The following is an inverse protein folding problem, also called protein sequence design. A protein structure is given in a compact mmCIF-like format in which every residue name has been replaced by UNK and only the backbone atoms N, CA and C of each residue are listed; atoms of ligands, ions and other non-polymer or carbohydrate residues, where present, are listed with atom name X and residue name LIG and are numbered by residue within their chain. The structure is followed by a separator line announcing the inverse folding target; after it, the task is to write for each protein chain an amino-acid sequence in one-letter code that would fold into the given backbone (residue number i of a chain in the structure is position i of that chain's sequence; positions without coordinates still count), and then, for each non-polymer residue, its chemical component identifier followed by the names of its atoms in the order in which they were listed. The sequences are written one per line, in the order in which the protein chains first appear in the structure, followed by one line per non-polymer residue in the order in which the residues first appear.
data_IF_129596529741
#
_entry.id   IF_129596529741
#
_cell.length_a   1.000
_cell.length_b   1.000
_cell.length_c   1.000
_cell.angle_alpha   90.00
_cell.angle_beta   90.00
_cell.angle_gamma   90.00
#
_symmetry.space_group_name_H-M   'P 1'
#
loop_
_entity.id
_entity.type
_entity.pdbx_description
1 polymer ?
#
# COMPACT_ATOMS: atom_id res chain seq x y z
N UNK A 1 4.98 -3.99 34.07
CA UNK A 1 4.39 -3.70 32.38
C UNK A 1 3.16 -2.54 32.67
N UNK A 2 3.79 -1.79 31.85
CA UNK A 2 2.63 -0.54 31.88
C UNK A 2 1.40 -1.41 31.21
N UNK A 3 0.39 -1.07 31.19
CA UNK A 3 -1.06 -1.21 30.68
C UNK A 3 -1.33 -0.10 30.14
N UNK A 4 -1.52 -0.11 28.86
CA UNK A 4 -1.79 0.55 27.41
C UNK A 4 -3.17 1.04 27.54
N UNK A 5 -3.74 1.55 28.56
CA UNK A 5 -5.37 2.23 28.74
C UNK A 5 -5.35 2.78 27.28
N UNK A 6 -6.21 2.61 26.28
CA UNK A 6 -7.17 3.77 25.46
C UNK A 6 -7.83 4.20 25.49
N UNK A 7 -7.88 5.62 25.90
CA UNK A 7 -8.63 6.77 26.17
C UNK A 7 -10.08 6.52 25.21
N UNK A 8 -10.93 7.13 25.07
CA UNK A 8 -11.87 6.59 23.83
C UNK A 8 -12.28 7.74 23.18
N UNK A 9 -11.03 9.05 23.33
CA UNK A 9 -10.56 9.69 22.07
C UNK A 9 -10.05 9.09 21.01
N UNK A 10 -8.45 8.24 21.66
CA UNK A 10 -7.45 7.78 21.23
C UNK A 10 -8.13 6.60 19.87
N UNK A 11 -9.48 5.66 20.54
CA UNK A 11 -9.88 4.58 19.73
C UNK A 11 -10.86 5.22 19.03
N UNK A 12 -11.49 6.59 18.78
CA UNK A 12 -12.44 6.89 17.60
C UNK A 12 -11.11 7.34 16.62
N UNK A 13 -10.49 8.08 17.50
CA UNK A 13 -9.19 8.44 16.46
C UNK A 13 -8.57 7.35 15.48
N UNK A 14 -8.45 6.40 16.09
CA UNK A 14 -7.68 5.26 15.47
C UNK A 14 -8.66 4.90 13.90
N UNK A 15 -9.92 4.53 15.15
CA UNK A 15 -11.24 3.78 13.91
C UNK A 15 -11.70 4.55 12.97
N UNK A 16 -11.66 6.13 12.67
CA UNK A 16 -11.74 7.12 11.88
C UNK A 16 -10.36 7.19 10.93
N UNK A 17 -9.19 7.13 11.60
CA UNK A 17 -8.17 7.40 10.60
C UNK A 17 -8.39 6.03 9.53
N UNK A 18 -8.08 5.01 10.34
CA UNK A 18 -8.61 3.71 9.69
C UNK A 18 -9.41 3.89 8.65
N UNK A 19 -10.87 3.67 8.67
CA UNK A 19 -11.74 4.28 7.95
C UNK A 19 -11.78 5.17 6.38
N UNK A 20 -11.35 6.29 7.30
CA UNK A 20 -10.99 6.94 6.13
C UNK A 20 -9.42 6.32 5.27
N UNK A 21 -8.52 5.98 6.00
CA UNK A 21 -7.30 5.57 4.87
C UNK A 21 -7.29 4.77 3.44
N UNK A 22 -8.55 3.75 4.28
CA UNK A 22 -9.16 2.32 3.64
C UNK A 22 -10.46 3.06 2.33
N UNK A 23 -11.41 4.16 2.70
CA UNK A 23 -11.70 5.04 1.63
C UNK A 23 -11.15 5.82 0.50
N UNK A 24 -10.03 6.33 1.11
CA UNK A 24 -9.45 7.22 0.24
C UNK A 24 -8.07 5.98 -0.45
N UNK A 25 -7.86 4.76 -0.12
CA UNK A 25 -7.44 3.82 -1.11
C UNK A 25 -7.95 2.90 -2.18
N UNK A 26 -9.22 2.92 -1.59
CA UNK A 26 -10.22 2.44 -2.36
C UNK A 26 -10.72 3.62 -3.85
N UNK A 27 -11.07 5.09 -3.56
CA UNK A 27 -11.15 5.50 -4.97
C UNK A 27 -10.32 5.94 -5.53
N UNK A 28 -9.21 5.91 -5.19
CA UNK A 28 -8.04 6.41 -5.94
C UNK A 28 -7.66 4.96 -6.74
N UNK A 29 -7.81 3.65 -6.57
CA UNK A 29 -7.44 2.40 -7.04
C UNK A 29 -7.44 2.45 -8.52
N UNK A 30 -8.87 2.70 -8.85
CA UNK A 30 -9.06 2.41 -10.54
C UNK A 30 -7.98 3.84 -11.17
N UNK A 31 -7.65 4.91 -10.50
CA UNK A 31 -6.72 6.03 -11.13
C UNK A 31 -5.10 5.21 -11.44
N UNK A 32 -4.69 4.51 -10.55
CA UNK A 32 -3.65 4.01 -10.15
C UNK A 32 -3.57 2.65 -11.21
N UNK A 33 -4.86 2.10 -11.37
CA UNK A 33 -4.59 0.32 -12.04
C UNK A 33 -4.87 0.74 -13.45
N UNK A 34 -5.28 1.70 -13.78
CA UNK A 34 -5.69 2.31 -15.20
C UNK A 34 -4.54 3.15 -15.69
N UNK A 35 -3.93 3.70 -15.02
CA UNK A 35 -2.65 3.64 -15.45
C UNK A 35 -1.23 2.71 -15.43
N UNK A 36 -0.88 1.87 -14.63
CA UNK A 36 -0.24 0.94 -14.76
C UNK A 36 -0.82 -0.16 -15.83
N UNK A 37 -2.02 -0.28 -15.95
CA UNK A 37 -2.57 -1.28 -17.29
C UNK A 37 -2.07 -0.55 -18.78
N UNK A 38 -2.36 0.75 -18.77
CA UNK A 38 -1.85 1.98 -19.77
C UNK A 38 -0.11 1.82 -20.29
N UNK A 39 0.64 1.48 -19.29
CA UNK A 39 1.64 1.16 -19.19
C UNK A 39 2.57 0.19 -19.07
N UNK A 40 1.55 -0.63 -19.19
CA UNK A 40 1.85 -2.31 -19.55
C UNK A 40 3.00 -2.76 -18.45
N UNK A 41 2.81 -1.88 -17.02
CA UNK A 41 3.67 -2.16 -15.72
C UNK A 41 3.07 -3.45 -15.25
N UNK A 42 2.84 -4.55 -16.09
CA UNK A 42 2.30 -6.11 -15.31
C UNK A 42 3.15 -7.06 -15.24
N UNK A 43 2.97 -8.34 -14.63
CA UNK A 43 3.92 -9.05 -13.82
C UNK A 43 3.82 -10.13 -15.27
N UNK A 44 5.41 -10.41 -15.87
CA UNK A 44 5.37 -11.08 -17.05
C UNK A 44 5.62 -12.37 -16.93
N UNK A 45 4.90 -13.85 -17.05
CA UNK A 45 5.34 -14.97 -16.32
C UNK A 45 6.29 -15.30 -17.39
N UNK A 46 7.59 -16.24 -17.11
CA UNK A 46 8.33 -16.84 -17.99
C UNK A 46 8.23 -18.10 -18.04
N UNK A 47 8.09 -18.72 -19.13
CA UNK A 47 8.22 -19.87 -19.12
C UNK A 47 9.36 -20.72 -19.77
N UNK A 48 9.76 -21.26 -18.56
CA UNK A 48 10.52 -21.99 -17.90
C UNK A 48 10.58 -23.32 -18.44
N UNK A 49 11.72 -24.07 -19.65
CA UNK A 49 11.41 -25.33 -19.83
C UNK A 49 11.64 -26.36 -18.24
N UNK A 50 12.96 -25.79 -17.31
CA UNK A 50 12.72 -26.36 -16.11
C UNK A 50 11.34 -26.62 -15.31
N UNK A 51 10.73 -25.63 -14.90
CA UNK A 51 9.18 -25.74 -14.32
C UNK A 51 7.91 -25.37 -15.36
N UNK A 52 7.90 -26.34 -16.16
CA UNK A 52 6.42 -26.37 -17.37
C UNK A 52 5.10 -26.37 -16.51
N UNK A 53 5.05 -26.75 -15.17
CA UNK A 53 3.99 -26.99 -14.16
C UNK A 53 3.46 -25.71 -13.27
N UNK A 54 4.60 -25.21 -12.84
CA UNK A 54 4.47 -24.10 -12.27
C UNK A 54 4.48 -22.87 -13.14
N UNK A 55 5.02 -23.10 -14.53
CA UNK A 55 4.41 -21.64 -15.59
C UNK A 55 3.22 -21.70 -15.92
N UNK A 56 2.98 -23.04 -15.95
CA UNK A 56 1.36 -22.96 -16.31
C UNK A 56 0.28 -23.16 -15.89
N UNK A 57 0.74 -23.13 -14.22
CA UNK A 57 -0.17 -22.33 -13.26
C UNK A 57 0.02 -21.45 -13.22
N UNK A 58 1.10 -20.33 -13.38
CA UNK A 58 0.77 -19.14 -12.87
C UNK A 58 0.53 -18.37 -14.33
N UNK A 59 0.38 -18.80 -15.09
CA UNK A 59 0.44 -18.01 -16.39
C UNK A 59 -1.27 -16.87 -16.62
N UNK A 60 -2.03 -17.85 -15.72
CA UNK A 60 -3.41 -16.64 -15.59
C UNK A 60 -3.18 -15.01 -14.80
N UNK A 61 -1.78 -15.18 -13.97
CA UNK A 61 -1.57 -13.62 -13.52
C UNK A 61 -0.93 -12.85 -14.58
N UNK A 62 -0.45 -13.42 -15.18
CA UNK A 62 0.51 -13.01 -16.32
C UNK A 62 -0.66 -11.58 -16.80
N UNK A 63 -0.13 -10.16 -16.75
CA UNK A 63 -0.75 -8.96 -17.14
C UNK A 63 -1.19 -8.25 -16.35
N UNK A 64 -1.15 -9.19 -14.59
CA UNK A 64 -1.17 -8.93 -13.69
C UNK A 64 -0.97 -7.35 -12.98
N UNK A 65 -1.12 -6.04 -12.64
CA UNK A 65 -0.32 -4.98 -12.67
C UNK A 65 0.65 -5.07 -11.01
N UNK A 66 1.47 -4.45 -11.58
CA UNK A 66 2.46 -4.57 -10.38
C UNK A 66 2.81 -3.36 -9.96
N UNK A 67 3.51 -3.33 -8.52
CA UNK A 67 3.28 -1.88 -7.98
C UNK A 67 2.21 -1.82 -7.00
N UNK A 68 1.46 -2.66 -6.74
CA UNK A 68 0.12 -2.02 -5.74
C UNK A 68 0.42 -1.36 -4.54
N UNK A 69 1.30 -1.27 -3.83
CA UNK A 69 1.65 -0.56 -3.00
C UNK A 69 2.44 0.55 -3.00
N UNK A 70 2.23 1.32 -4.36
CA UNK A 70 2.01 2.91 -4.48
C UNK A 70 0.35 3.10 -3.64
N UNK A 71 -0.18 2.58 -3.58
CA UNK A 71 -1.31 2.64 -3.08
C UNK A 71 -1.39 3.06 -2.00
N UNK A 72 -0.75 1.56 -1.25
CA UNK A 72 0.00 1.92 0.55
C UNK A 72 0.77 3.61 0.77
N UNK A 73 1.71 3.45 -0.01
CA UNK A 73 2.78 4.33 0.49
C UNK A 73 2.10 5.86 0.33
N UNK A 74 1.31 6.59 -0.81
CA UNK A 74 0.87 7.71 -1.23
C UNK A 74 -0.42 7.83 -0.05
N UNK A 75 -1.34 6.85 0.14
CA UNK A 75 -2.08 7.33 1.28
C UNK A 75 -1.79 7.36 2.34
N UNK A 76 -0.63 6.59 3.00
CA UNK A 76 -0.42 6.51 4.18
C UNK A 76 0.55 7.78 4.25
N UNK A 77 1.39 8.30 3.09
CA UNK A 77 2.18 9.61 3.50
C UNK A 77 1.06 11.28 3.41
N UNK A 78 0.04 10.82 2.21
CA UNK A 78 -0.76 12.24 2.56
C UNK A 78 -1.49 12.60 3.98
N UNK A 79 -1.95 10.85 4.20
CA UNK A 79 -2.46 11.06 5.75
C UNK A 79 -2.11 11.93 6.78
N UNK A 80 -0.56 10.81 6.66
CA UNK A 80 0.65 11.50 7.87
C UNK A 80 0.63 13.05 7.73
N UNK A 81 0.52 13.43 5.97
CA UNK A 81 1.44 14.26 6.24
C UNK A 81 0.05 15.34 6.62
N UNK A 82 -1.34 15.05 6.68
CA UNK A 82 -2.60 15.98 7.24
C UNK A 82 -2.89 16.21 8.37
N UNK A 83 -2.84 14.89 9.34
CA UNK A 83 -3.29 14.40 10.60
C UNK A 83 -2.29 14.49 11.03
N UNK A 84 -0.86 14.26 10.97
CA UNK A 84 -0.08 13.79 11.68
C UNK A 84 1.41 14.67 12.07
N UNK A 85 1.61 16.13 11.85
CA UNK A 85 2.63 16.43 11.24
C UNK A 85 3.63 17.34 12.47
N UNK A 86 3.47 16.13 13.40
CA UNK A 86 4.50 16.45 14.81
C UNK A 86 5.80 15.73 14.45
N UNK A 87 6.95 16.50 14.33
CA UNK A 87 8.19 16.96 14.59
C UNK A 87 8.95 15.53 15.12
N UNK A 88 8.67 15.12 15.85
CA UNK A 88 8.95 14.13 17.54
C UNK A 88 9.17 12.58 16.49
N UNK A 89 8.09 12.52 16.06
CA UNK A 89 7.78 10.48 15.98
C UNK A 89 7.49 10.68 14.69
N UNK A 90 7.09 11.63 13.80
CA UNK A 90 6.49 11.16 12.27
C UNK A 90 7.66 11.03 11.46
N UNK A 91 8.70 11.76 11.02
CA UNK A 91 9.93 11.55 10.39
C UNK A 91 10.62 10.17 10.19
N UNK A 92 10.91 9.64 11.13
CA UNK A 92 11.06 7.99 11.13
C UNK A 92 10.35 7.13 10.22
N UNK A 93 9.46 7.35 10.72
CA UNK A 93 7.90 6.33 10.07
C UNK A 93 7.97 7.00 8.36
N UNK A 94 7.96 7.68 8.16
CA UNK A 94 7.85 8.52 6.79
C UNK A 94 9.37 7.97 5.79
N UNK A 95 10.51 8.50 6.55
CA UNK A 95 11.75 7.76 5.86
C UNK A 95 11.35 6.45 5.71
N UNK A 96 11.17 5.52 6.67
CA UNK A 96 11.40 4.46 6.44
C UNK A 96 10.12 3.87 5.91
N UNK A 97 9.01 4.58 5.22
CA UNK A 97 8.07 4.11 4.53
C UNK A 97 8.99 4.58 3.21
N UNK A 98 9.39 5.43 2.70
CA UNK A 98 10.07 6.13 1.67
C UNK A 98 11.57 4.98 1.26
N UNK A 99 12.44 4.82 2.50
CA UNK A 99 13.04 4.06 1.91
C UNK A 99 12.95 2.39 2.05
N UNK A 100 12.21 1.76 2.49
CA UNK A 100 11.78 0.03 1.83
C UNK A 100 10.81 -0.09 1.24
N UNK A 101 10.50 0.54 0.25
CA UNK A 101 9.44 0.87 -0.72
C UNK A 101 10.32 0.01 -1.76
N UNK A 102 11.31 0.64 -2.23
CA UNK A 102 12.43 0.74 -3.51
C UNK A 102 12.79 -0.51 -3.51
#
# INVERSE_FOLDING_TARGET
MELIVFSKIELIRFFWLTGLSFLIAMIWTPLLTNFLYKNRLGKRIRVDKNTPIFSKLHQHKSGTPTMGGILIWVTTAVLTLVFNLERRATWLPLFALVSSGI
#
